data_IF_080364130881
#
_entry.id   IF_080364130881
#
_cell.length_a   1.000
_cell.length_b   1.000
_cell.length_c   1.000
_cell.angle_alpha   90.00
_cell.angle_beta   90.00
_cell.angle_gamma   90.00
#
_symmetry.space_group_name_H-M   'P 1'
#
loop_
_entity.id
_entity.type
_entity.pdbx_description
1 polymer ?
#
# COMPACT_ATOMS: atom_id res chain seq x y z
N UNK A 1 46.85 -18.23 7.71
CA UNK A 1 46.42 -17.30 6.74
C UNK A 1 47.51 -16.98 5.85
N UNK A 2 47.23 -17.41 4.92
CA UNK A 2 48.50 -17.01 3.71
C UNK A 2 48.62 -15.73 3.33
N UNK A 3 50.15 -15.42 2.83
CA UNK A 3 50.55 -13.74 2.82
C UNK A 3 49.35 -12.96 1.83
N UNK A 4 49.24 -13.39 0.67
CA UNK A 4 48.02 -13.13 -0.39
C UNK A 4 47.21 -12.63 0.34
N UNK A 5 46.14 -13.52 1.17
CA UNK A 5 44.53 -13.01 2.17
C UNK A 5 45.24 -12.04 2.79
N UNK A 6 46.20 -11.82 3.62
CA UNK A 6 47.08 -10.61 4.81
C UNK A 6 46.65 -9.78 3.91
N UNK A 7 47.03 -9.40 2.37
CA UNK A 7 47.73 -8.56 0.93
C UNK A 7 45.77 -7.97 0.41
N UNK A 8 44.69 -8.87 0.79
CA UNK A 8 43.58 -8.62 0.60
C UNK A 8 42.91 -8.02 1.58
N UNK A 9 42.85 -8.44 3.20
CA UNK A 9 42.66 -7.72 4.33
C UNK A 9 43.12 -6.22 4.21
N UNK A 10 44.38 -5.94 4.34
CA UNK A 10 44.72 -4.83 4.04
C UNK A 10 44.37 -3.88 3.22
N UNK A 11 44.00 -4.52 1.99
CA UNK A 11 43.25 -3.43 0.99
C UNK A 11 42.09 -3.53 1.20
N UNK A 12 41.14 -4.48 2.08
CA UNK A 12 40.15 -4.12 2.53
C UNK A 12 39.79 -3.26 4.14
N UNK A 13 40.98 -3.27 4.69
CA UNK A 13 40.99 -1.90 5.56
C UNK A 13 41.41 -0.54 5.39
N UNK A 14 41.91 -0.36 4.17
CA UNK A 14 42.38 0.70 3.49
C UNK A 14 41.18 1.19 2.36
N UNK A 15 40.06 0.11 1.93
CA UNK A 15 38.63 0.80 1.26
C UNK A 15 37.55 0.76 2.44
N UNK A 16 37.77 0.52 3.50
CA UNK A 16 36.63 0.12 4.39
C UNK A 16 35.78 1.68 4.83
N UNK A 17 36.70 2.87 4.84
CA UNK A 17 36.00 4.15 4.45
C UNK A 17 34.85 4.25 3.65
N UNK A 18 35.19 3.83 2.36
CA UNK A 18 35.03 4.20 0.95
C UNK A 18 33.91 3.19 0.90
N UNK A 19 33.99 1.61 1.06
CA UNK A 19 32.78 0.79 1.64
C UNK A 19 31.63 1.60 2.74
N UNK A 20 31.66 1.79 3.77
CA UNK A 20 30.77 2.53 4.74
C UNK A 20 29.62 3.42 4.18
N UNK A 21 30.53 4.69 3.41
CA UNK A 21 30.24 5.38 2.65
C UNK A 21 29.29 5.22 1.55
N UNK A 22 29.49 4.05 0.99
CA UNK A 22 28.76 3.74 -0.38
C UNK A 22 27.77 2.86 0.00
N UNK A 23 27.89 2.10 1.44
CA UNK A 23 27.01 1.24 2.19
C UNK A 23 25.96 2.26 2.80
N UNK A 24 25.66 3.44 2.87
CA UNK A 24 24.50 4.48 3.25
C UNK A 24 23.89 5.24 2.56
N UNK A 25 25.14 5.49 1.24
CA UNK A 25 24.64 6.62 0.19
C UNK A 25 23.20 5.67 -0.99
N UNK A 26 23.90 5.01 -1.27
CA UNK A 26 23.23 3.64 -2.26
C UNK A 26 21.66 3.58 -1.83
N UNK A 27 21.63 2.87 -0.55
CA UNK A 27 20.31 2.63 0.00
C UNK A 27 19.35 3.92 -0.04
N UNK A 28 19.74 4.86 0.39
CA UNK A 28 18.99 6.56 0.55
C UNK A 28 18.86 6.83 -0.78
N UNK A 29 19.49 6.90 -1.59
CA UNK A 29 19.11 6.80 -3.76
C UNK A 29 18.27 6.22 -3.99
N UNK A 30 18.29 4.53 -3.73
CA UNK A 30 17.40 3.52 -3.95
C UNK A 30 16.05 4.00 -3.57
N UNK A 31 15.63 4.24 -2.13
CA UNK A 31 14.50 4.13 -1.64
C UNK A 31 13.94 6.17 -2.25
N UNK A 32 14.45 7.17 -2.93
CA UNK A 32 14.43 7.90 -3.86
C UNK A 32 13.53 7.39 -5.22
N UNK A 33 14.77 6.89 -5.61
CA UNK A 33 14.34 6.14 -6.68
C UNK A 33 12.53 5.09 -6.86
N UNK A 34 12.28 4.15 -5.65
CA UNK A 34 11.60 3.74 -5.58
C UNK A 34 10.52 4.56 -5.10
N UNK A 35 10.50 5.60 -4.94
CA UNK A 35 9.43 6.50 -4.19
C UNK A 35 8.69 7.09 -5.63
N UNK A 36 9.84 7.77 -6.44
CA UNK A 36 9.74 8.06 -8.22
C UNK A 36 8.61 7.22 -9.04
N UNK A 37 9.02 5.70 -8.51
CA UNK A 37 8.86 4.76 -9.46
C UNK A 37 7.53 4.33 -8.80
N UNK A 38 6.66 4.94 -7.67
CA UNK A 38 5.32 4.87 -7.11
C UNK A 38 5.48 2.88 -6.44
N UNK A 39 6.79 2.79 -6.13
CA UNK A 39 7.57 1.31 -5.44
C UNK A 39 7.23 1.35 -3.89
N UNK A 40 5.91 0.41 -2.84
CA UNK A 40 6.18 0.96 -1.67
C UNK A 40 6.78 -0.57 -1.49
N UNK A 41 8.28 -0.04 -0.77
CA UNK A 41 8.83 -1.06 0.05
C UNK A 41 9.00 -1.32 1.81
N UNK A 42 9.14 -2.27 1.88
CA UNK A 42 8.80 -2.53 3.79
C UNK A 42 10.39 -2.03 4.17
N UNK A 43 11.38 -2.80 3.37
CA UNK A 43 12.80 -1.52 4.12
C UNK A 43 13.40 -1.87 2.95
N UNK A 44 14.76 -0.94 3.68
CA UNK A 44 15.99 -1.25 2.51
C UNK A 44 17.04 -1.28 3.46
N UNK A 45 17.50 -2.43 4.18
CA UNK A 45 18.90 -2.29 4.91
C UNK A 45 20.27 -2.20 4.45
N UNK A 46 21.07 -2.61 4.55
CA UNK A 46 22.67 -2.21 4.57
C UNK A 46 23.27 -2.80 5.33
N UNK A 47 24.53 -3.62 4.86
CA UNK A 47 26.01 -4.01 6.07
C UNK A 47 26.86 -3.83 5.03
N UNK A 48 28.11 -3.64 5.95
CA UNK A 48 29.52 -3.73 5.22
C UNK A 48 29.84 -4.77 6.20
N UNK A 49 30.45 -5.93 5.53
CA UNK A 49 30.89 -7.28 5.67
C UNK A 49 32.02 -7.22 7.10
N UNK A 50 32.00 -7.31 8.42
CA UNK A 50 33.11 -7.46 9.10
C UNK A 50 34.09 -8.18 8.58
N UNK A 51 35.68 -7.24 8.93
CA UNK A 51 36.67 -7.71 8.65
C UNK A 51 36.79 -9.32 9.47
N UNK A 52 36.41 -10.30 10.26
CA UNK A 52 36.25 -11.10 10.53
C UNK A 52 35.60 -12.40 9.85
N UNK A 53 34.23 -11.71 9.18
CA UNK A 53 33.48 -12.29 8.44
C UNK A 53 34.58 -12.56 7.01
N UNK A 54 35.16 -11.67 6.55
CA UNK A 54 35.75 -11.58 5.47
C UNK A 54 37.11 -12.31 5.69
N UNK A 55 37.70 -12.56 6.62
CA UNK A 55 38.96 -13.65 7.21
C UNK A 55 38.52 -14.69 6.95
N UNK A 56 37.30 -14.81 7.82
CA UNK A 56 36.99 -16.62 7.26
C UNK A 56 36.84 -16.92 5.97
N UNK A 57 35.94 -16.32 5.43
CA UNK A 57 35.75 -16.41 4.00
C UNK A 57 37.14 -16.49 3.23
N UNK A 58 38.24 -15.73 3.24
CA UNK A 58 39.61 -15.94 2.62
C UNK A 58 40.34 -17.20 3.25
N UNK A 59 40.25 -17.73 4.18
CA UNK A 59 40.23 -18.71 4.97
C UNK A 59 39.84 -20.13 3.60
N UNK A 60 38.88 -20.08 3.91
CA UNK A 60 38.18 -21.28 3.23
C UNK A 60 38.39 -21.02 1.53
N UNK A 61 38.52 -19.63 0.69
CA UNK A 61 38.24 -19.30 -0.70
C UNK A 61 38.91 -18.58 -1.02
N UNK A 62 40.39 -18.23 -0.33
CA UNK A 62 41.21 -17.11 -0.41
C UNK A 62 41.88 -17.29 -1.80
N UNK A 63 42.26 -18.41 -2.17
CA UNK A 63 42.69 -18.63 -3.81
C UNK A 63 41.24 -18.13 -4.81
N UNK A 64 40.51 -17.86 -4.80
CA UNK A 64 39.57 -17.81 -6.05
C UNK A 64 39.83 -16.42 -6.22
N UNK A 65 40.03 -15.12 -5.42
CA UNK A 65 40.20 -13.70 -5.48
C UNK A 65 41.79 -13.43 -6.17
N UNK A 66 41.77 -13.07 -7.06
CA UNK A 66 43.04 -12.09 -7.69
C UNK A 66 43.32 -10.69 -6.94
N UNK A 67 42.08 -10.01 -6.20
CA UNK A 67 41.87 -8.58 -5.74
C UNK A 67 40.61 -8.38 -5.04
N UNK A 68 41.37 -7.70 -4.14
CA UNK A 68 39.72 -7.52 -3.14
C UNK A 68 38.38 -6.78 -4.28
N UNK A 69 38.25 -6.57 -5.34
CA UNK A 69 37.09 -6.07 -6.07
C UNK A 69 36.49 -7.24 -6.84
N UNK A 70 37.41 -8.40 -6.77
CA UNK A 70 36.61 -9.54 -6.93
C UNK A 70 35.73 -10.54 -5.49
N UNK A 71 35.75 -9.71 -4.40
CA UNK A 71 34.67 -10.21 -3.62
C UNK A 71 33.40 -9.96 -3.70
N UNK A 72 32.28 -9.65 -4.05
CA UNK A 72 31.55 -9.36 -4.51
C UNK A 72 30.30 -8.92 -3.27
N UNK A 73 30.40 -9.28 -2.81
CA UNK A 73 29.97 -9.36 -0.89
C UNK A 73 29.77 -8.56 0.38
N UNK A 74 31.17 -7.65 -0.10
CA UNK A 74 31.80 -6.77 0.92
C UNK A 74 30.60 -6.13 1.64
N UNK A 75 30.06 -5.72 0.07
CA UNK A 75 28.93 -4.51 0.89
C UNK A 75 27.57 -5.24 0.41
N UNK A 76 26.21 -5.43 1.40
CA UNK A 76 25.33 -5.90 0.92
C UNK A 76 24.14 -4.88 1.46
N UNK A 77 23.09 -5.20 0.71
CA UNK A 77 21.99 -4.13 0.52
C UNK A 77 20.77 -5.09 0.88
N UNK A 78 19.76 -5.13 1.17
CA UNK A 78 18.24 -6.22 1.19
C UNK A 78 17.46 -4.59 0.85
N UNK A 79 16.58 -5.28 0.22
CA UNK A 79 15.44 -4.85 -0.21
C UNK A 79 14.50 -5.47 0.01
N UNK A 80 13.95 -5.21 0.93
CA UNK A 80 12.00 -6.05 1.34
C UNK A 80 10.79 -5.42 1.07
N UNK A 81 10.48 -6.31 -0.07
CA UNK A 81 9.43 -5.82 -0.65
C UNK A 81 7.36 -6.32 0.51
N UNK A 82 6.86 -6.02 0.09
CA UNK A 82 5.02 -6.38 0.82
C UNK A 82 5.14 -7.66 0.05
N UNK A 83 5.13 -7.71 -1.24
CA UNK A 83 4.44 -8.20 -2.47
C UNK A 83 5.40 -9.49 -3.25
N UNK A 84 5.55 -10.49 -3.85
CA UNK A 84 6.19 -11.21 -4.61
C UNK A 84 6.58 -10.29 -5.89
N UNK A 85 5.66 -9.98 -6.50
CA UNK A 85 5.45 -9.05 -7.98
C UNK A 85 6.29 -7.82 -7.64
N UNK A 86 6.98 -7.39 -6.54
CA UNK A 86 7.24 -5.94 -5.76
C UNK A 86 8.82 -6.28 -6.12
N UNK A 87 9.06 -7.66 -5.78
CA UNK A 87 10.75 -8.12 -6.25
C UNK A 87 11.23 -7.92 -7.57
N UNK A 88 10.37 -8.29 -8.50
CA UNK A 88 10.85 -7.77 -10.01
C UNK A 88 10.69 -6.44 -10.51
N UNK A 89 9.74 -5.72 -9.86
CA UNK A 89 9.87 -4.32 -10.20
C UNK A 89 10.76 -3.29 -9.53
N UNK A 90 11.47 -4.34 -8.29
CA UNK A 90 12.41 -3.80 -7.60
C UNK A 90 13.92 -4.05 -8.45
N UNK A 91 13.87 -5.32 -9.03
CA UNK A 91 15.12 -5.78 -9.93
C UNK A 91 15.13 -4.71 -11.01
N UNK A 92 13.84 -4.65 -11.94
CA UNK A 92 13.85 -3.68 -12.98
C UNK A 92 14.29 -2.06 -12.90
N UNK A 93 14.05 -1.80 -11.51
CA UNK A 93 14.68 -0.43 -11.16
C UNK A 93 16.16 -0.44 -10.87
N UNK A 94 16.73 -1.90 -10.43
CA UNK A 94 18.05 -2.09 -10.29
C UNK A 94 18.67 -1.76 -11.36
N UNK A 95 18.45 -2.83 -12.90
CA UNK A 95 18.96 -2.88 -13.71
C UNK A 95 19.09 -1.74 -14.83
N UNK A 96 18.16 -0.65 -14.28
CA UNK A 96 17.94 0.87 -15.09
C UNK A 96 19.07 1.57 -14.24
N UNK A 97 19.39 1.63 -13.05
CA UNK A 97 20.75 2.53 -12.33
C UNK A 97 21.62 2.00 -11.95
N UNK A 98 21.96 0.45 -12.35
CA UNK A 98 23.71 0.21 -12.08
C UNK A 98 23.77 -1.09 -12.99
N UNK A 99 24.72 -1.08 -13.78
CA UNK A 99 25.62 -2.61 -14.47
C UNK A 99 25.34 -3.57 -13.41
N UNK A 100 24.62 -4.75 -13.95
CA UNK A 100 24.43 -6.30 -13.80
C UNK A 100 25.74 -6.80 -13.85
N UNK A 101 26.15 -7.58 -12.75
CA UNK A 101 27.24 -8.62 -13.29
C UNK A 101 26.62 -9.77 -12.97
N UNK A 102 25.25 -10.05 -14.79
CA UNK A 102 24.97 -11.32 -14.53
C UNK A 102 25.64 -12.83 -14.43
N UNK A 103 27.09 -12.57 -13.93
CA UNK A 103 27.67 -14.38 -14.14
C UNK A 103 27.85 -14.34 -12.45
N UNK A 104 27.96 -13.43 -11.79
CA UNK A 104 27.73 -13.47 -10.04
C UNK A 104 26.33 -13.62 -9.32
N UNK A 105 24.87 -13.33 -10.25
CA UNK A 105 24.15 -12.63 -9.57
C UNK A 105 23.45 -13.88 -9.60
N UNK A 106 22.28 -14.43 -8.95
CA UNK A 106 21.91 -15.72 -8.87
C UNK A 106 20.26 -15.29 -8.58
N UNK A 107 18.85 -15.48 -9.32
CA UNK A 107 17.89 -15.88 -9.19
C UNK A 107 17.51 -17.44 -8.59
N UNK A 108 17.95 -17.14 -7.16
CA UNK A 108 17.62 -18.67 -6.13
C UNK A 108 16.28 -19.14 -6.75
N UNK A 109 14.73 -17.99 -6.77
CA UNK A 109 13.71 -18.39 -6.89
C UNK A 109 13.40 -19.56 -8.45
N UNK A 110 14.49 -19.44 -9.61
CA UNK A 110 14.43 -20.61 -10.54
C UNK A 110 15.00 -21.70 -10.63
N UNK A 111 16.14 -21.67 -8.91
CA UNK A 111 17.10 -23.01 -9.24
C UNK A 111 16.10 -24.05 -8.43
N UNK A 112 15.17 -24.49 -9.09
CA UNK A 112 14.49 -25.58 -7.97
C UNK A 112 14.85 -26.30 -9.17
N UNK A 113 15.80 -27.14 -8.41
CA UNK A 113 15.91 -28.81 -8.29
C UNK A 113 14.68 -29.18 -7.52
N UNK A 114 13.72 -29.84 -8.32
CA UNK A 114 12.31 -30.76 -7.68
C UNK A 114 12.92 -31.23 -5.61
N UNK A 115 13.82 -30.93 -5.52
CA UNK A 115 14.24 -31.89 -4.05
C UNK A 115 14.31 -30.87 -3.17
N UNK A 116 14.77 -29.49 -3.53
CA UNK A 116 15.09 -28.63 -2.29
C UNK A 116 13.97 -27.50 -2.41
N UNK A 117 12.85 -27.53 -0.74
CA UNK A 117 12.75 -26.82 -0.65
C UNK A 117 13.48 -25.45 0.33
N UNK A 118 13.68 -24.49 -0.48
CA UNK A 118 13.91 -23.07 0.21
C UNK A 118 13.43 -22.01 -0.33
N UNK A 119 12.93 -21.14 1.07
CA UNK A 119 12.40 -19.71 0.85
C UNK A 119 13.34 -19.22 -0.34
N UNK A 120 13.37 -18.76 -1.38
CA UNK A 120 14.70 -18.52 -2.14
C UNK A 120 14.46 -16.67 -2.68
N UNK A 121 15.88 -15.98 -2.59
CA UNK A 121 15.68 -14.47 -2.66
C UNK A 121 16.04 -14.39 -4.28
N UNK A 122 16.23 -13.28 -4.46
CA UNK A 122 16.79 -12.67 -5.81
C UNK A 122 17.97 -12.05 -5.47
N UNK A 123 19.09 -12.80 -6.03
CA UNK A 123 20.69 -11.44 -5.99
C UNK A 123 21.25 -11.11 -6.84
N UNK A 124 21.41 -9.81 -6.81
CA UNK A 124 21.75 -9.20 -8.18
C UNK A 124 23.32 -8.54 -7.59
N UNK A 125 24.38 -9.21 -7.67
CA UNK A 125 25.56 -8.19 -7.82
C UNK A 125 25.68 -7.39 -8.82
N UNK A 126 25.96 -5.86 -8.37
CA UNK A 126 26.03 -4.78 -8.83
C UNK A 126 27.57 -4.09 -8.86
N UNK A 127 26.80 -3.18 -10.26
CA UNK A 127 28.13 -1.91 -10.12
C UNK A 127 27.87 -0.46 -10.41
N UNK A 128 28.40 0.53 -10.14
CA UNK A 128 28.45 1.59 -10.15
C UNK A 128 28.55 2.55 -11.60
N UNK A 129 27.65 2.47 -13.20
CA UNK A 129 27.75 2.64 -14.13
C UNK A 129 28.87 3.75 -14.53
N UNK A 130 30.15 3.65 -15.08
CA UNK A 130 31.75 4.37 -15.26
C UNK A 130 30.44 6.23 -16.30
N UNK A 131 29.60 6.27 -16.40
CA UNK A 131 29.40 7.32 -16.93
C UNK A 131 28.40 7.85 -16.63
N UNK A 132 28.07 7.38 -15.23
CA UNK A 132 26.80 8.24 -14.09
C UNK A 132 26.91 8.59 -12.65
N UNK A 133 28.78 8.21 -12.76
CA UNK A 133 29.72 8.67 -11.50
C UNK A 133 31.20 8.80 -11.83
N UNK A 134 31.59 9.73 -11.68
CA UNK A 134 33.42 9.61 -12.32
C UNK A 134 33.31 10.89 -10.91
N UNK A 135 33.85 10.12 -10.13
CA UNK A 135 34.51 10.77 -8.80
C UNK A 135 35.90 10.87 -9.08
N UNK A 136 36.75 12.11 -8.92
CA UNK A 136 38.31 12.35 -9.30
C UNK A 136 39.15 12.03 -8.14
N UNK A 137 38.24 12.23 -7.07
CA UNK A 137 38.92 11.96 -5.29
C UNK A 137 38.84 10.14 -5.72
N UNK A 138 37.74 9.91 -5.97
CA UNK A 138 37.46 7.80 -5.67
C UNK A 138 37.51 7.57 -6.89
N UNK A 139 38.13 7.38 -7.85
CA UNK A 139 38.33 7.04 -9.01
C UNK A 139 37.92 5.22 -8.90
N UNK A 140 38.23 4.57 -7.58
CA UNK A 140 38.07 2.82 -7.21
C UNK A 140 36.65 2.84 -7.02
N UNK A 141 35.78 3.55 -6.98
CA UNK A 141 34.05 3.46 -6.92
C UNK A 141 33.58 2.39 -7.52
N UNK A 142 33.67 2.95 -9.24
CA UNK A 142 33.21 2.04 -10.25
C UNK A 142 33.79 0.58 -10.49
N UNK A 143 34.99 0.55 -9.81
CA UNK A 143 35.32 -1.02 -9.68
C UNK A 143 34.70 -2.19 -8.57
N UNK A 144 33.75 -1.16 -7.69
CA UNK A 144 33.54 -1.79 -6.32
C UNK A 144 32.32 -2.52 -6.48
N UNK A 145 31.94 -3.84 -6.14
CA UNK A 145 31.12 -4.42 -6.78
C UNK A 145 30.04 -4.58 -4.96
N UNK A 146 28.91 -4.76 -5.52
CA UNK A 146 28.27 -5.25 -4.26
C UNK A 146 27.03 -5.52 -4.46
N UNK A 147 26.50 -6.62 -3.19
CA UNK A 147 25.10 -7.70 -3.66
C UNK A 147 23.83 -6.56 -3.18
N UNK A 148 23.23 -6.87 -4.14
CA UNK A 148 21.83 -6.60 -3.75
C UNK A 148 20.83 -7.73 -3.77
N UNK A 149 20.35 -8.23 -2.25
CA UNK A 149 19.63 -9.36 -2.24
C UNK A 149 17.87 -8.66 -1.94
N UNK A 150 17.22 -9.39 -2.90
CA UNK A 150 15.40 -8.59 -3.21
C UNK A 150 14.82 -10.00 -2.38
N UNK A 151 14.04 -9.10 -1.89
CA UNK A 151 12.92 -10.99 -0.78
C UNK A 151 11.69 -10.11 -0.54
N UNK A 152 10.73 -11.02 -0.39
CA UNK A 152 9.62 -10.22 0.59
C UNK A 152 9.64 -10.52 1.92
N UNK A 153 8.89 -10.17 2.77
CA UNK A 153 8.84 -9.81 4.03
C UNK A 153 8.78 -11.64 4.92
N UNK A 154 8.05 -11.97 4.14
CA UNK A 154 7.61 -13.38 4.53
C UNK A 154 9.30 -14.26 4.47
N UNK A 155 9.90 -14.06 3.49
CA UNK A 155 10.98 -14.48 2.62
C UNK A 155 12.16 -14.54 3.52
N UNK A 156 12.18 -12.75 4.18
CA UNK A 156 13.13 -12.33 4.86
C UNK A 156 13.15 -12.95 6.64
N UNK A 157 11.58 -12.84 7.07
CA UNK A 157 11.26 -13.44 8.31
C UNK A 157 11.56 -14.97 8.49
N UNK A 158 11.67 -15.84 7.06
CA UNK A 158 12.14 -17.22 7.46
C UNK A 158 13.99 -16.92 6.99
N UNK A 159 14.33 -16.25 6.18
CA UNK A 159 16.04 -16.47 6.40
C UNK A 159 16.48 -16.11 7.45
N UNK A 160 15.96 -15.28 8.28
CA UNK A 160 16.46 -14.87 9.92
C UNK A 160 16.06 -16.38 10.79
N UNK A 161 14.98 -16.48 10.90
CA UNK A 161 14.71 -18.25 11.57
C UNK A 161 15.53 -19.18 11.13
N UNK A 162 15.47 -19.57 10.04
CA UNK A 162 16.54 -20.38 9.65
C UNK A 162 17.72 -20.16 9.90
N UNK A 163 18.45 -19.11 9.41
CA UNK A 163 19.79 -18.73 10.12
C UNK A 163 19.99 -19.13 11.67
N UNK A 164 19.12 -18.62 12.09
CA UNK A 164 19.28 -18.78 14.04
C UNK A 164 18.93 -19.98 14.15
N UNK A 165 18.52 -20.78 13.36
CA UNK A 165 18.03 -22.37 14.02
C UNK A 165 19.32 -23.29 13.77
N UNK A 166 19.51 -23.06 12.69
CA UNK A 166 20.53 -23.84 11.92
C UNK A 166 21.86 -23.06 11.99
N UNK A 167 22.33 -21.84 12.13
CA UNK A 167 23.57 -21.93 12.01
C UNK A 167 24.62 -21.12 13.36
N UNK A 168 24.05 -20.74 14.09
CA UNK A 168 24.61 -21.17 15.81
C UNK A 168 25.04 -21.49 16.42
N UNK A 169 24.02 -22.92 16.05
CA UNK A 169 24.55 -24.36 17.12
C UNK A 169 25.72 -24.95 16.69
N UNK A 170 26.13 -24.73 15.56
CA UNK A 170 27.22 -25.85 15.00
C UNK A 170 26.84 -27.32 14.96
N UNK A 171 25.84 -27.60 15.19
CA UNK A 171 25.32 -29.21 15.28
C UNK A 171 24.40 -28.95 14.10
N UNK A 172 24.27 -30.40 12.91
CA UNK A 172 24.13 -30.81 11.90
C UNK A 172 22.84 -31.31 12.39
N UNK A 173 21.49 -29.85 11.69
CA UNK A 173 20.05 -29.85 11.72
C UNK A 173 19.49 -31.52 11.75
N UNK A 174 19.27 -32.41 12.49
CA UNK A 174 18.18 -33.70 12.41
C UNK A 174 17.56 -33.56 11.01
N UNK A 175 17.38 -34.09 10.17
CA UNK A 175 16.19 -34.59 9.28
C UNK A 175 14.51 -34.09 9.58
N UNK A 176 14.16 -34.91 9.84
CA UNK A 176 13.07 -34.92 10.61
C UNK A 176 12.64 -33.31 10.71
N UNK A 177 13.42 -32.20 11.39
CA UNK A 177 13.28 -30.71 11.18
C UNK A 177 13.97 -30.33 10.06
N UNK A 178 14.83 -30.52 9.15
CA UNK A 178 14.92 -29.99 7.86
C UNK A 178 13.58 -30.04 7.02
N UNK A 179 13.02 -31.42 6.89
CA UNK A 179 11.87 -31.53 6.57
C UNK A 179 10.48 -31.12 7.16
N UNK A 180 10.51 -30.55 8.45
CA UNK A 180 9.58 -29.48 8.99
C UNK A 180 9.73 -28.02 8.11
N UNK A 181 10.91 -27.30 8.69
CA UNK A 181 11.57 -26.10 7.73
C UNK A 181 11.33 -26.25 6.36
N UNK A 182 11.38 -27.60 5.33
CA UNK A 182 10.89 -27.05 3.77
C UNK A 182 9.37 -27.38 3.91
N UNK A 183 8.93 -27.63 4.93
CA UNK A 183 7.39 -27.68 4.66
C UNK A 183 6.83 -26.39 5.09
N UNK A 184 6.95 -25.49 5.85
CA UNK A 184 7.41 -23.95 6.51
C UNK A 184 7.34 -23.38 5.02
N UNK A 185 8.31 -23.42 4.63
CA UNK A 185 9.00 -22.54 3.50
C UNK A 185 7.72 -22.76 2.36
N UNK A 186 7.56 -24.01 2.09
CA UNK A 186 6.51 -24.16 1.06
C UNK A 186 4.91 -23.36 1.46
N UNK A 187 4.75 -23.65 2.30
CA UNK A 187 3.59 -22.92 3.33
C UNK A 187 3.70 -21.60 3.31
N UNK A 188 5.08 -20.98 3.01
CA UNK A 188 4.85 -19.24 3.23
C UNK A 188 5.10 -18.32 1.57
N UNK A 189 5.57 -19.94 0.86
CA UNK A 189 5.79 -19.44 -0.68
C UNK A 189 4.47 -18.96 -1.13
N UNK A 190 3.05 -20.28 -0.89
CA UNK A 190 1.67 -20.09 -0.95
C UNK A 190 1.09 -18.60 0.01
N UNK A 191 1.63 -18.34 0.63
CA UNK A 191 1.07 -17.14 1.18
C UNK A 191 1.30 -16.11 0.47
N UNK A 192 2.47 -15.79 0.14
CA UNK A 192 3.35 -14.47 -0.40
C UNK A 192 2.60 -14.75 -1.75
N UNK A 193 2.17 -15.56 -2.40
CA UNK A 193 1.54 -15.91 -3.99
C UNK A 193 0.05 -15.67 -3.64
N UNK A 194 -0.59 -16.05 -2.23
CA UNK A 194 -2.19 -15.63 -2.35
C UNK A 194 -1.96 -13.73 -1.96
N UNK A 195 -1.05 -13.30 -1.13
CA UNK A 195 -1.35 -11.82 -1.48
C UNK A 195 -1.15 -11.10 -2.07
N UNK A 196 -0.29 -11.74 -3.33
CA UNK A 196 0.12 -10.87 -4.17
C UNK A 196 -1.34 -11.36 -5.34
N UNK A 197 -1.98 -12.51 -5.26
CA UNK A 197 -3.08 -12.74 -6.46
C UNK A 197 -4.48 -11.73 -5.89
N UNK A 198 -4.60 -11.67 -3.89
CA UNK A 198 -5.62 -10.99 -3.83
C UNK A 198 -5.24 -9.21 -4.08
N UNK A 199 -3.89 -8.84 -3.97
CA UNK A 199 -3.80 -7.56 -4.50
C UNK A 199 -4.23 -7.44 -5.72
N UNK A 200 -3.85 -7.95 -7.39
CA UNK A 200 -4.23 -7.89 -8.16
C UNK A 200 -5.83 -7.69 -8.57
N UNK A 201 -6.54 -8.92 -7.77
CA UNK A 201 -8.22 -8.87 -8.12
C UNK A 201 -8.80 -7.73 -7.44
N UNK A 202 -7.73 -6.92 -6.47
CA UNK A 202 -8.76 -5.71 -5.84
C UNK A 202 -8.40 -4.76 -6.63
N UNK A 203 -7.13 -4.44 -7.14
CA UNK A 203 -6.96 -3.34 -8.48
C UNK A 203 -7.93 -4.06 -9.66
N UNK A 204 -8.07 -4.87 -10.08
CA UNK A 204 -8.60 -5.45 -11.43
C UNK A 204 -10.32 -4.68 -10.55
N UNK A 205 -10.76 -5.19 -9.34
CA UNK A 205 -11.82 -4.51 -9.65
C UNK A 205 -12.11 -3.17 -9.03
N UNK A 206 -11.30 -2.46 -8.81
CA UNK A 206 -11.41 -1.06 -8.39
C UNK A 206 -11.41 -0.34 -9.82
N UNK A 207 -10.64 -1.05 -10.98
CA UNK A 207 -10.83 -0.73 -12.16
C UNK A 207 -12.12 -0.74 -12.68
N UNK A 208 -12.64 -1.73 -12.71
CA UNK A 208 -14.29 -2.28 -13.30
C UNK A 208 -14.95 -1.83 -12.80
N UNK A 209 -15.24 -0.62 -11.74
CA UNK A 209 -15.51 -0.31 -10.64
C UNK A 209 -15.17 1.26 -11.48
N UNK A 210 -14.33 1.85 -11.68
CA UNK A 210 -14.36 3.01 -11.77
C UNK A 210 -14.79 3.07 -13.72
N UNK A 211 -14.78 2.09 -14.01
CA UNK A 211 -15.54 1.79 -15.51
C UNK A 211 -17.02 2.19 -15.44
N UNK A 212 -17.48 1.22 -14.73
CA UNK A 212 -18.71 0.91 -14.74
C UNK A 212 -19.50 2.71 -14.47
N UNK A 213 -18.93 3.27 -13.17
CA UNK A 213 -19.22 4.59 -12.78
C UNK A 213 -19.23 5.11 -13.40
N UNK A 214 -17.98 5.18 -14.37
CA UNK A 214 -18.07 6.58 -15.70
C UNK A 214 -19.14 6.00 -16.90
N UNK A 215 -19.41 5.28 -17.07
CA UNK A 215 -20.40 4.63 -17.93
C UNK A 215 -22.06 4.78 -17.67
N UNK A 216 -21.96 4.89 -16.21
CA UNK A 216 -23.18 5.22 -15.41
C UNK A 216 -24.08 4.01 -15.25
N UNK A 217 -23.58 2.82 -15.09
CA UNK A 217 -23.88 1.43 -15.05
C UNK A 217 -23.81 1.06 -13.64
N UNK A 218 -24.60 2.21 -12.73
CA UNK A 218 -24.55 2.44 -11.14
C UNK A 218 -25.52 0.74 -10.59
N UNK A 219 -26.04 0.29 -11.09
CA UNK A 219 -26.85 -0.94 -10.98
C UNK A 219 -26.43 -2.19 -10.57
N UNK A 220 -25.16 -2.35 -11.65
CA UNK A 220 -24.46 -3.06 -11.31
C UNK A 220 -23.26 -3.26 -10.50
N UNK A 221 -23.25 -2.37 -10.03
CA UNK A 221 -21.52 -2.17 -8.94
C UNK A 221 -22.20 -1.99 -7.41
N UNK A 222 -22.05 -3.00 -6.53
CA UNK A 222 -22.46 -3.24 -5.06
C UNK A 222 -21.75 -2.37 -4.55
N UNK A 223 -22.83 -1.46 -3.53
CA UNK A 223 -22.07 -0.68 -2.42
C UNK A 223 -21.35 -1.19 -1.41
N UNK A 224 -19.67 -0.91 -1.55
CA UNK A 224 -18.75 -1.23 -0.58
C UNK A 224 -17.97 -0.15 -0.27
N UNK A 225 -17.05 0.06 0.36
CA UNK A 225 -15.71 0.97 0.72
C UNK A 225 -15.11 1.52 -0.60
N UNK A 226 -14.86 0.89 -1.51
CA UNK A 226 -14.17 1.21 -2.72
C UNK A 226 -14.64 1.47 -4.28
N UNK A 227 -16.31 1.30 -4.16
CA UNK A 227 -17.28 1.42 -4.84
C UNK A 227 -18.35 2.91 -4.25
N UNK A 228 -18.14 3.29 -3.61
CA UNK A 228 -18.71 4.34 -2.85
C UNK A 228 -17.34 5.43 -3.10
N UNK A 229 -16.20 5.32 -2.41
CA UNK A 229 -15.37 6.33 -2.87
C UNK A 229 -14.79 6.37 -4.23
N UNK A 230 -15.29 5.44 -5.20
CA UNK A 230 -15.14 5.76 -6.45
C UNK A 230 -15.92 6.75 -7.16
N UNK A 231 -17.41 6.11 -6.40
CA UNK A 231 -18.48 7.01 -6.59
C UNK A 231 -18.81 8.59 -6.32
N UNK A 232 -18.17 8.75 -5.10
CA UNK A 232 -18.04 10.17 -4.50
C UNK A 232 -16.79 10.99 -5.57
N UNK A 233 -16.44 10.49 -6.56
CA UNK A 233 -15.21 11.43 -7.36
C UNK A 233 -16.28 12.17 -8.21
N UNK A 234 -17.20 11.40 -8.82
CA UNK A 234 -18.35 12.05 -10.11
C UNK A 234 -19.40 13.20 -9.35
N UNK A 235 -18.91 13.19 -8.28
CA UNK A 235 -19.33 14.33 -7.37
C UNK A 235 -21.09 14.27 -7.35
N UNK A 236 -21.91 13.12 -6.78
CA UNK A 236 -22.85 12.36 -7.40
C UNK A 236 -24.27 14.06 -6.82
N UNK A 237 -23.59 14.25 -5.43
CA UNK A 237 -24.88 15.27 -4.70
C UNK A 237 -24.76 16.58 -5.34
N UNK A 238 -23.61 16.94 -6.34
CA UNK A 238 -23.05 18.43 -6.38
C UNK A 238 -24.36 19.33 -6.69
N UNK A 239 -24.83 19.01 -7.89
CA UNK A 239 -26.17 19.38 -8.24
C UNK A 239 -27.45 19.72 -7.11
N UNK A 240 -27.60 19.07 -6.34
CA UNK A 240 -28.45 19.41 -4.87
C UNK A 240 -27.85 20.05 -3.88
N UNK A 241 -26.46 20.01 -4.39
CA UNK A 241 -25.85 20.93 -3.13
C UNK A 241 -25.94 22.16 -3.92
N UNK A 242 -25.98 22.37 -4.87
CA UNK A 242 -25.54 24.23 -5.19
C UNK A 242 -27.04 24.28 -5.38
N UNK A 243 -28.50 23.58 -5.50
CA UNK A 243 -29.84 23.82 -5.62
C UNK A 243 -29.67 24.19 -4.30
N UNK A 244 -29.60 23.66 -2.59
CA UNK A 244 -29.32 23.85 -1.49
C UNK A 244 -28.81 25.39 -1.49
N UNK A 245 -27.28 25.79 -1.96
CA UNK A 245 -26.50 26.78 -1.44
C UNK A 245 -27.35 28.08 -2.07
N UNK A 246 -28.14 27.67 -2.94
CA UNK A 246 -28.18 28.48 -3.77
C UNK A 246 -29.83 29.38 -2.88
N UNK A 247 -30.28 29.28 -1.91
CA UNK A 247 -31.24 29.52 -1.05
C UNK A 247 -30.79 30.27 -0.35
N UNK A 248 -29.23 31.24 0.05
CA UNK A 248 -28.80 31.85 0.81
C UNK A 248 -27.09 32.13 -0.02
N UNK A 249 -27.41 31.68 -0.79
CA UNK A 249 -25.84 32.41 -1.38
C UNK A 249 -24.72 31.63 -1.06
N UNK A 250 -24.71 30.86 -0.54
CA UNK A 250 -23.79 30.57 0.77
C UNK A 250 -22.73 29.51 -0.06
N UNK A 251 -21.33 29.74 0.18
CA UNK A 251 -20.30 28.62 -0.10
C UNK A 251 -20.24 27.37 -0.23
N UNK A 252 -20.05 26.58 -0.34
CA UNK A 252 -20.52 25.32 -0.56
C UNK A 252 -18.83 24.26 -0.37
N UNK A 253 -18.61 23.94 1.59
CA UNK A 253 -17.29 23.50 2.21
C UNK A 253 -17.01 22.02 1.63
N UNK A 254 -16.43 21.51 0.75
CA UNK A 254 -15.98 20.39 0.48
C UNK A 254 -15.88 19.39 1.97
N UNK A 255 -16.56 18.27 2.49
CA UNK A 255 -16.04 17.71 3.95
C UNK A 255 -16.21 16.05 3.13
N UNK A 256 -15.76 15.19 3.94
CA UNK A 256 -15.18 13.70 4.03
C UNK A 256 -17.26 13.33 3.90
N UNK A 257 -17.61 12.60 2.82
CA UNK A 257 -18.88 11.92 3.01
C UNK A 257 -18.41 10.39 2.93
N UNK A 258 -17.43 9.69 3.51
CA UNK A 258 -17.17 8.30 4.10
C UNK A 258 -18.41 8.00 4.89
N UNK A 259 -18.77 8.35 5.64
CA UNK A 259 -19.42 8.42 6.89
C UNK A 259 -21.12 7.66 6.59
N UNK A 260 -21.20 8.32 5.06
CA UNK A 260 -22.67 8.27 4.76
C UNK A 260 -22.91 6.55 4.04
N UNK A 261 -21.66 6.15 3.83
CA UNK A 261 -21.51 4.12 3.20
C UNK A 261 -22.36 3.31 4.28
N UNK A 262 -22.34 3.51 5.86
CA UNK A 262 -22.48 2.79 6.75
C UNK A 262 -24.39 3.01 6.89
N UNK A 263 -24.92 3.76 6.70
CA UNK A 263 -26.03 4.62 6.42
C UNK A 263 -26.80 3.86 5.97
N UNK A 264 -26.56 4.06 4.64
CA UNK A 264 -27.28 3.57 3.40
C UNK A 264 -26.54 1.86 3.04
N UNK A 265 -25.91 1.08 3.44
CA UNK A 265 -26.09 0.08 3.98
C UNK A 265 -27.04 -0.38 5.26
N UNK A 266 -27.17 0.79 6.24
CA UNK A 266 -28.55 0.47 7.11
C UNK A 266 -29.85 1.11 6.56
N UNK A 267 -29.98 0.82 5.05
CA UNK A 267 -30.95 1.49 4.19
C UNK A 267 -31.34 0.48 3.77
N UNK A 268 -30.79 -0.31 3.91
CA UNK A 268 -30.22 -1.69 2.88
C UNK A 268 -30.20 -1.38 1.61
N UNK A 269 -29.64 -0.42 1.25
CA UNK A 269 -28.93 0.23 -0.68
C UNK A 269 -28.02 -1.27 -0.52
N UNK A 270 -28.06 -2.08 -1.57
CA UNK A 270 -26.86 -2.63 -1.76
C UNK A 270 -26.17 -2.41 -3.33
N UNK A 271 -26.34 -1.52 -4.13
CA UNK A 271 -26.20 -1.29 -5.23
C UNK A 271 -25.67 0.71 -5.15
N UNK A 272 -24.79 1.13 -5.79
CA UNK A 272 -24.43 2.38 -6.36
C UNK A 272 -25.50 2.75 -7.18
N UNK A 273 -26.30 2.44 -7.43
CA UNK A 273 -27.80 2.25 -8.10
C UNK A 273 -28.76 3.08 -7.42
N UNK A 274 -29.12 2.22 -6.27
CA UNK A 274 -30.03 2.91 -5.61
C UNK A 274 -30.30 3.95 -4.76
N UNK A 275 -28.55 4.47 -4.55
CA UNK A 275 -27.86 5.37 -4.35
C UNK A 275 -28.74 6.69 -5.78
N UNK A 276 -28.46 6.48 -6.47
CA UNK A 276 -28.72 7.09 -7.96
C UNK A 276 -30.37 7.49 -7.79
N UNK A 277 -31.20 6.38 -7.78
CA UNK A 277 -32.61 6.14 -7.62
C UNK A 277 -33.33 7.23 -6.58
N UNK A 278 -32.13 6.99 -4.99
CA UNK A 278 -32.57 8.07 -4.34
C UNK A 278 -32.55 9.52 -4.41
N UNK A 279 -31.23 9.92 -5.64
CA UNK A 279 -31.12 11.07 -5.72
C UNK A 279 -32.25 11.54 -6.60
N UNK A 280 -32.42 10.98 -6.97
CA UNK A 280 -33.56 11.03 -8.69
C UNK A 280 -35.06 11.38 -8.26
N UNK A 281 -35.42 10.43 -7.09
CA UNK A 281 -36.82 10.10 -6.64
C UNK A 281 -37.05 11.54 -5.64
N UNK A 282 -36.12 11.65 -4.61
CA UNK A 282 -36.18 12.52 -3.63
C UNK A 282 -35.12 13.77 -3.48
N UNK A 283 -34.77 14.54 -4.60
CA UNK A 283 -33.92 15.31 -4.53
C UNK A 283 -35.22 16.27 -4.84
N UNK A 284 -36.10 16.37 -4.96
CA UNK A 284 -37.21 17.87 -4.48
C UNK A 284 -37.50 17.68 -3.52
N UNK A 285 -37.69 16.54 -2.87
CA UNK A 285 -38.37 16.57 -1.31
C UNK A 285 -37.13 17.24 -0.55
N UNK A 286 -36.11 16.62 -0.69
CA UNK A 286 -34.54 17.24 0.08
C UNK A 286 -34.81 18.77 -0.18
N UNK A 287 -34.56 19.02 -1.27
CA UNK A 287 -34.55 20.67 -1.51
C UNK A 287 -35.74 21.34 -0.40
N UNK A 288 -36.87 20.85 -0.50
CA UNK A 288 -38.27 21.38 0.17
C UNK A 288 -38.03 20.84 1.61
N UNK A 289 -37.02 20.09 2.39
CA UNK A 289 -36.44 20.08 3.87
C UNK A 289 -35.22 21.04 3.65
N UNK A 290 -34.85 21.62 2.97
CA UNK A 290 -33.58 22.45 3.03
C UNK A 290 -33.82 23.79 3.25
N UNK A 291 -34.57 24.53 2.46
CA UNK A 291 -35.27 25.41 2.22
C UNK A 291 -35.95 25.61 3.66
N UNK A 292 -36.71 24.72 4.16
CA UNK A 292 -37.39 25.20 5.83
C UNK A 292 -36.64 24.76 6.08
N UNK A 293 -35.22 24.28 6.34
CA UNK A 293 -34.26 24.21 7.61
C UNK A 293 -32.82 25.55 7.42
N UNK A 294 -32.81 26.30 6.26
CA UNK A 294 -32.03 26.98 5.87
C UNK A 294 -32.58 28.52 5.10
N UNK A 295 -33.77 28.44 5.28
CA UNK A 295 -34.38 29.53 4.44
C UNK A 295 -34.28 30.68 5.91
N UNK A 296 -34.28 30.22 6.91
CA UNK A 296 -34.63 30.80 8.54
C UNK A 296 -33.44 31.17 8.88
N UNK A 297 -31.95 30.88 8.23
CA UNK A 297 -30.86 31.40 8.95
C UNK A 297 -29.86 32.03 7.71
N UNK A 298 -29.23 32.67 8.26
CA UNK A 298 -28.02 33.75 7.60
C UNK A 298 -26.41 32.84 7.40
N UNK A 299 -26.46 31.68 6.73
CA UNK A 299 -25.61 30.98 6.46
C UNK A 299 -24.66 31.30 5.10
N UNK A 300 -23.60 31.67 5.70
CA UNK A 300 -22.63 31.68 4.27
C UNK A 300 -21.98 30.91 3.75
N UNK A 301 -21.89 29.96 4.57
CA UNK A 301 -20.91 28.50 4.21
C UNK A 301 -21.82 27.11 4.53
N UNK A 302 -22.04 26.28 3.20
CA UNK A 302 -22.71 24.53 3.59
C UNK A 302 -21.95 23.97 3.57
N UNK A 303 -21.53 22.81 4.47
CA UNK A 303 -21.43 21.55 3.93
C UNK A 303 -21.71 20.77 2.85
N UNK A 304 -21.02 20.23 1.97
CA UNK A 304 -21.21 19.28 1.05
C UNK A 304 -21.92 18.14 1.39
N UNK A 305 -22.37 17.94 2.92
CA UNK A 305 -23.40 16.30 3.24
C UNK A 305 -24.50 16.97 3.19
N UNK A 306 -24.99 18.16 2.89
CA UNK A 306 -26.24 18.87 3.34
C UNK A 306 -27.18 17.80 1.92
N UNK A 307 -26.46 17.45 0.46
CA UNK A 307 -27.43 17.08 0.07
C UNK A 307 -27.81 15.59 0.58
N UNK A 308 -26.94 14.77 0.90
CA UNK A 308 -26.87 13.43 0.97
C UNK A 308 -28.00 13.27 2.27
N UNK A 309 -27.71 14.26 3.65
CA UNK A 309 -28.37 14.14 4.69
C UNK A 309 -29.69 14.66 4.63
N UNK A 310 -30.25 15.73 3.93
CA UNK A 310 -31.08 15.74 3.41
C UNK A 310 -31.93 14.91 2.20
N UNK A 311 -31.41 14.14 1.41
CA UNK A 311 -31.74 13.38 1.08
C UNK A 311 -32.20 11.35 1.85
N UNK A 312 -31.39 11.77 2.79
CA UNK A 312 -32.01 10.43 3.65
C UNK A 312 -32.72 10.66 4.57
N UNK A 313 -32.96 12.21 5.30
CA UNK A 313 -34.59 12.11 5.64
C UNK A 313 -35.67 12.44 4.72
N UNK A 314 -35.18 12.65 3.73
CA UNK A 314 -36.81 12.27 3.22
C UNK A 314 -37.36 10.97 2.78
N UNK A 315 -36.10 10.14 2.44
CA UNK A 315 -36.51 9.02 2.32
C UNK A 315 -36.88 8.33 3.06
N UNK A 316 -36.15 8.45 4.43
CA UNK A 316 -36.87 7.48 5.92
C UNK A 316 -38.57 8.12 6.06
N UNK A 317 -38.17 9.77 5.88
CA UNK A 317 -39.68 10.06 6.17
C UNK A 317 -41.10 9.40 5.04
N UNK A 318 -40.48 9.82 3.85
CA UNK A 318 -41.37 8.69 2.93
C UNK A 318 -41.35 7.31 2.95
N UNK A 319 -40.56 6.84 3.69
CA UNK A 319 -40.76 4.93 4.15
C UNK A 319 -41.15 4.95 5.50
N UNK A 320 -41.79 5.64 5.64
CA UNK A 320 -42.23 5.34 7.30
C UNK A 320 -41.74 5.01 8.35
N UNK A 321 -40.08 5.85 8.60
CA UNK A 321 -39.26 5.56 9.70
C UNK A 321 -39.19 6.37 10.56
N UNK A 322 -40.01 7.92 10.21
CA UNK A 322 -40.65 8.78 11.58
C UNK A 322 -39.18 9.02 12.27
N UNK A 323 -39.72 9.31 13.64
CA UNK A 323 -38.94 9.87 14.47
C UNK A 323 -37.77 8.80 14.65
N UNK A 324 -37.74 7.42 14.82
CA UNK A 324 -36.84 6.68 15.64
C UNK A 324 -35.97 6.44 14.33
N UNK A 325 -36.45 6.47 12.94
CA UNK A 325 -35.68 6.71 11.97
C UNK A 325 -34.10 7.31 11.36
N UNK A 326 -34.98 8.45 12.01
CA UNK A 326 -34.69 10.25 11.72
C UNK A 326 -33.53 10.42 13.41
N UNK A 327 -33.71 9.91 14.36
CA UNK A 327 -33.06 9.81 15.65
C UNK A 327 -31.54 8.51 14.97
N UNK A 328 -31.94 7.23 14.52
CA UNK A 328 -30.98 6.68 14.04
C UNK A 328 -29.69 7.06 12.93
N UNK A 329 -30.64 7.95 11.91
CA UNK A 329 -29.85 8.33 11.02
C UNK A 329 -28.96 9.26 11.46
N UNK A 330 -29.15 9.99 12.71
CA UNK A 330 -28.69 11.57 13.32
C UNK A 330 -27.40 11.02 14.12
N UNK A 331 -27.85 9.37 14.82
CA UNK A 331 -26.91 8.98 15.56
C UNK A 331 -25.45 8.18 14.93
N UNK A 332 -25.87 7.67 13.88
CA UNK A 332 -24.87 7.54 13.19
C UNK A 332 -23.64 8.14 12.22
N UNK A 333 -24.17 9.78 11.95
CA UNK A 333 -23.81 10.89 11.44
C UNK A 333 -22.85 11.30 12.04
N UNK A 334 -23.10 11.65 13.48
CA UNK A 334 -22.66 12.65 14.61
C UNK A 334 -22.78 12.37 15.69
N UNK A 335 -22.51 10.57 16.15
CA UNK A 335 -22.63 10.20 17.24
C UNK A 335 -23.84 10.25 18.10
N UNK A 336 -24.16 9.28 19.20
CA UNK A 336 -25.23 9.18 20.06
C UNK A 336 -25.11 10.49 20.86
N UNK A 337 -26.34 11.09 20.45
CA UNK A 337 -26.96 12.18 21.58
C UNK A 337 -28.50 12.37 21.70
N UNK A 338 -28.61 12.93 23.17
CA UNK A 338 -30.17 13.58 23.71
C UNK A 338 -30.47 14.50 22.50
N UNK A 339 -29.40 15.30 21.72
CA UNK A 339 -29.93 16.77 21.07
C UNK A 339 -30.48 15.97 19.47
N UNK A 340 -30.22 14.96 19.04
CA UNK A 340 -30.46 13.74 17.82
C UNK A 340 -32.20 13.44 17.45
N UNK A 341 -32.41 13.35 19.33
CA UNK A 341 -33.66 12.55 19.57
C UNK A 341 -34.42 13.91 19.01
N UNK A 342 -34.12 15.29 19.77
CA UNK A 342 -35.10 16.55 19.97
C UNK A 342 -35.00 16.83 18.15
N UNK A 343 -33.89 16.77 17.89
CA UNK A 343 -33.93 16.93 16.32
C UNK A 343 -34.99 16.18 15.17
N UNK A 344 -34.86 14.79 15.68
CA UNK A 344 -35.76 13.89 14.69
C UNK A 344 -37.40 14.33 15.21
N UNK A 345 -37.44 14.83 16.15
CA UNK A 345 -38.62 14.81 16.72
C UNK A 345 -38.84 16.40 16.00
N UNK A 346 -38.54 17.07 15.68
CA UNK A 346 -38.45 18.76 15.16
C UNK A 346 -38.59 18.01 13.65
N UNK A 347 -38.03 17.80 12.90
CA UNK A 347 -37.50 17.58 11.57
C UNK A 347 -39.38 16.82 10.99
N UNK A 348 -39.64 15.73 11.58
CA UNK A 348 -40.95 15.03 11.63
C UNK A 348 -42.01 16.12 11.47
N UNK A 349 -41.62 16.65 13.00
CA UNK A 349 -43.15 17.92 13.10
C UNK A 349 -42.76 18.73 11.86
N UNK A 350 -41.96 19.47 11.39
CA UNK A 350 -42.20 20.71 10.60
C UNK A 350 -42.22 19.60 9.17
N UNK A 351 -41.91 18.79 8.51
CA UNK A 351 -41.81 18.11 7.27
C UNK A 351 -43.19 17.56 7.15
N UNK A 352 -44.35 17.73 8.33
CA UNK A 352 -45.96 17.01 8.39
C UNK A 352 -46.72 17.92 7.17
N UNK A 353 -46.09 19.32 6.84
CA UNK A 353 -46.96 20.35 5.79
C UNK A 353 -46.16 20.30 4.37
N UNK A 354 -45.07 19.51 4.60
CA UNK A 354 -44.59 19.85 3.41
C UNK A 354 -44.98 18.80 2.24
N UNK A 355 -45.33 19.53 0.58
CA UNK A 355 -45.78 19.18 -0.26
C UNK A 355 -45.63 17.83 -0.54
N UNK A 356 -44.64 17.08 -0.85
CA UNK A 356 -43.73 16.02 -0.30
C UNK A 356 -44.61 14.78 0.24
N UNK A 357 -44.81 15.15 1.21
CA UNK A 357 -45.46 14.43 2.06
C UNK A 357 -46.86 13.91 1.91
N UNK A 358 -47.42 14.87 0.96
CA UNK A 358 -49.10 14.66 0.65
C UNK A 358 -49.12 14.19 -0.60
N UNK A 359 -48.15 13.79 -1.09
CA UNK A 359 -48.36 13.06 -2.56
C UNK A 359 -47.77 11.73 -2.45
#
# INVERSE_FOLDING_TARGET
MDIHSQELLEQYRSLLPVYSEMAEVIPEKLKGFFDEAGLIVAAVEHRVKTEESLAGKLQLKGNKYSSIYDITDIIGIRVITFYIDDVDKVASVLERLFEIDWENSVDKRKAHETDSFGYLSLHYICRIPEKSFSDPEHPELNKIRFEVQMRTVLQHAWANMNHDTGYKSGVEIPKVYLRNLSRLAGMLELVDDEFSRIRRELADYRRKVQQLVASGNLSEVALDGDSFRSYLTIKPFDRLNRRIASINQAEIQEVDLSNFLPLFQAMRFTTLGDIQNMIKDFSEAANQIACFQIGLTDLDILASSEAPQNLCTAYILKNGGGKIGLKLMLDELNGPSESNEYMAEFLVEQSKDLPFMNQ
#
